data_IF_809463929725
#
_entry.id   IF_809463929725
#
_cell.length_a   1.000
_cell.length_b   1.000
_cell.length_c   1.000
_cell.angle_alpha   90.00
_cell.angle_beta   90.00
_cell.angle_gamma   90.00
#
_symmetry.space_group_name_H-M   'P 1'
#
loop_
_entity.id
_entity.type
_entity.pdbx_description
1 polymer ?
#
# COMPACT_ATOMS: atom_id res chain seq x y z
N UNK A 1 -10.44 3.21 10.73
CA UNK A 1 -9.84 3.68 9.33
C UNK A 1 -10.04 4.50 8.16
N UNK A 2 -9.94 5.40 7.68
CA UNK A 2 -9.93 5.38 6.16
C UNK A 2 -8.87 6.40 5.65
N UNK A 3 -9.09 6.10 3.99
CA UNK A 3 -7.43 6.54 3.38
C UNK A 3 -8.16 7.74 2.64
N UNK A 4 -6.88 8.43 2.70
CA UNK A 4 -7.64 10.10 1.99
C UNK A 4 -6.43 10.43 0.80
N UNK A 5 -5.70 10.32 0.77
CA UNK A 5 -4.71 10.01 -0.31
C UNK A 5 -3.90 9.35 -0.74
N UNK A 6 -2.97 8.44 -1.99
CA UNK A 6 -2.02 7.96 -1.92
C UNK A 6 -1.16 9.05 -3.36
N UNK A 7 0.26 8.87 -3.06
CA UNK A 7 1.40 9.45 -3.67
C UNK A 7 2.18 8.13 -4.17
N UNK A 8 2.65 8.17 -5.35
CA UNK A 8 3.47 7.45 -5.88
C UNK A 8 4.34 7.84 -7.02
N UNK A 9 5.88 7.66 -5.92
CA UNK A 9 7.17 8.17 -7.14
C UNK A 9 7.67 6.98 -7.78
N UNK A 10 7.85 6.46 -9.08
CA UNK A 10 8.81 5.98 -9.68
C UNK A 10 8.21 4.33 -9.45
N UNK A 11 6.61 3.84 -9.45
CA UNK A 11 5.87 3.03 -9.35
C UNK A 11 5.19 2.04 -10.24
N UNK A 12 5.55 1.45 -10.95
CA UNK A 12 5.26 0.78 -12.46
C UNK A 12 5.34 2.02 -13.32
N UNK A 13 4.08 2.46 -13.90
CA UNK A 13 3.88 3.67 -14.77
C UNK A 13 3.92 4.70 -14.10
N UNK A 14 3.20 4.78 -12.61
CA UNK A 14 3.30 5.99 -12.07
C UNK A 14 4.54 7.08 -11.51
N UNK A 15 4.57 8.32 -11.78
CA UNK A 15 6.48 8.68 -11.92
C UNK A 15 6.14 9.78 -11.19
N UNK A 16 5.39 10.13 -10.28
CA UNK A 16 5.32 11.00 -9.08
C UNK A 16 3.86 11.83 -9.49
N UNK A 17 2.85 11.09 -8.99
CA UNK A 17 1.55 11.26 -9.25
C UNK A 17 0.93 10.66 -8.16
N UNK A 18 -0.22 11.64 -7.64
CA UNK A 18 -1.01 11.48 -6.37
C UNK A 18 -2.66 11.05 -6.66
N UNK A 19 -3.14 10.54 -6.22
CA UNK A 19 -4.59 10.55 -5.73
C UNK A 19 -5.18 10.44 -5.25
N UNK A 20 -6.23 11.60 -4.63
CA UNK A 20 -7.29 11.85 -3.65
C UNK A 20 -8.82 11.01 -4.01
N UNK A 21 -8.75 10.47 -2.45
CA UNK A 21 -9.74 9.44 -2.39
C UNK A 21 -11.09 10.03 -1.71
N UNK A 22 -12.25 10.19 -2.31
CA UNK A 22 -13.45 10.24 -1.79
C UNK A 22 -13.53 9.63 -0.36
N UNK A 23 -14.71 10.19 0.74
CA UNK A 23 -14.55 9.83 1.69
C UNK A 23 -15.98 8.62 2.02
N UNK A 24 -16.51 8.30 0.95
CA UNK A 24 -17.63 7.49 0.04
C UNK A 24 -17.03 6.19 -0.36
N UNK A 25 -17.23 6.49 -1.95
CA UNK A 25 -16.85 5.95 -3.05
C UNK A 25 -15.64 6.42 -4.31
N UNK A 26 -14.55 5.74 -4.22
CA UNK A 26 -13.78 6.43 -5.47
C UNK A 26 -14.06 5.47 -6.52
N UNK A 27 -13.88 5.70 -7.79
CA UNK A 27 -14.21 5.09 -9.17
C UNK A 27 -13.05 5.32 -9.64
N UNK A 28 -12.04 4.33 -10.04
CA UNK A 28 -11.10 4.75 -11.04
C UNK A 28 -10.89 4.25 -12.40
N UNK A 29 -10.94 4.98 -13.19
CA UNK A 29 -11.11 4.48 -14.80
C UNK A 29 -10.82 4.82 -15.46
N UNK A 30 -10.35 3.73 -16.25
CA UNK A 30 -9.34 4.06 -17.94
C UNK A 30 -9.06 2.64 -18.91
N UNK A 31 -8.73 3.11 -19.83
CA UNK A 31 -8.58 2.53 -20.40
C UNK A 31 -7.60 1.25 -20.17
N UNK A 32 -7.42 -0.47 -21.12
CA UNK A 32 -6.53 -0.84 -20.32
C UNK A 32 -4.72 -0.11 -20.45
N UNK A 33 -3.53 -0.88 -19.26
CA UNK A 33 -2.87 0.05 -18.74
C UNK A 33 -2.61 1.39 -18.71
N UNK A 34 -3.86 1.77 -18.26
CA UNK A 34 -4.13 3.22 -17.75
C UNK A 34 -3.60 3.59 -16.36
N UNK A 35 -2.80 2.35 -15.85
CA UNK A 35 -2.25 2.08 -14.27
C UNK A 35 -3.52 2.36 -13.18
N UNK A 36 -4.43 1.97 -13.29
CA UNK A 36 -5.77 1.32 -12.47
C UNK A 36 -5.12 0.24 -11.61
N UNK A 37 -4.68 -1.08 -11.56
CA UNK A 37 -3.79 -1.86 -10.70
C UNK A 37 -2.91 -1.43 -10.27
N UNK A 38 -2.04 -0.11 -10.72
CA UNK A 38 -0.89 0.07 -9.83
C UNK A 38 -1.19 1.32 -9.13
N UNK A 39 -2.28 1.77 -9.23
CA UNK A 39 -2.69 2.82 -7.79
C UNK A 39 -3.37 1.61 -6.79
N UNK A 40 -4.18 0.44 -7.62
CA UNK A 40 -4.60 -0.45 -6.17
C UNK A 40 -3.34 -0.87 -5.26
N UNK A 41 -2.19 -1.19 -6.04
CA UNK A 41 -0.84 -1.76 -5.46
C UNK A 41 -0.20 -0.30 -4.84
N UNK A 42 0.05 0.67 -5.38
CA UNK A 42 0.53 1.37 -4.84
C UNK A 42 0.20 1.78 -3.34
N UNK A 43 -1.55 2.11 -2.85
CA UNK A 43 -2.32 1.93 -2.04
C UNK A 43 -2.04 1.05 -1.25
N UNK A 44 -1.87 0.01 -1.67
CA UNK A 44 -1.27 -1.24 -0.32
C UNK A 44 -0.12 -0.79 0.13
N UNK A 45 0.83 -0.96 -0.92
CA UNK A 45 2.17 -0.61 -0.41
C UNK A 45 2.75 0.35 0.45
N UNK A 46 2.00 1.50 -0.05
CA UNK A 46 1.75 2.66 0.74
C UNK A 46 1.51 2.49 2.36
N UNK A 47 0.63 1.87 2.26
CA UNK A 47 -0.19 1.41 3.51
C UNK A 47 0.75 0.13 4.73
N UNK A 48 1.02 -0.98 3.52
CA UNK A 48 1.32 -1.93 4.45
C UNK A 48 3.01 -1.86 4.84
N UNK A 49 3.56 -1.21 3.33
CA UNK A 49 4.86 -1.36 3.20
C UNK A 49 5.10 -2.60 2.48
N UNK A 50 6.60 -3.30 2.53
CA UNK A 50 7.71 -4.51 1.83
C UNK A 50 8.01 -4.86 2.90
N UNK A 51 7.82 -6.09 3.35
CA UNK A 51 8.70 -7.08 3.96
C UNK A 51 9.83 -6.70 3.58
N UNK A 52 11.15 -7.09 4.68
CA UNK A 52 12.67 -6.68 4.32
C UNK A 52 13.37 -8.32 5.36
N UNK A 53 14.40 -8.47 4.60
CA UNK A 53 14.83 -9.58 4.85
C UNK A 53 14.59 -10.77 4.48
N UNK A 54 15.47 -11.92 4.82
CA UNK A 54 14.86 -13.28 4.97
C UNK A 54 13.39 -13.06 5.38
N UNK A 55 12.87 -14.28 4.53
CA UNK A 55 11.57 -14.25 4.57
C UNK A 55 10.17 -13.95 3.80
N UNK A 56 10.71 -12.81 2.51
CA UNK A 56 10.01 -12.78 1.36
C UNK A 56 9.83 -13.50 0.46
N UNK A 57 8.08 -13.49 0.88
CA UNK A 57 7.29 -14.72 0.11
C UNK A 57 7.61 -14.82 -1.50
N UNK A 58 7.21 -15.62 -2.40
CA UNK A 58 7.03 -15.41 -3.78
C UNK A 58 6.07 -14.46 -4.35
N UNK A 59 5.15 -14.46 -3.31
CA UNK A 59 4.31 -13.26 -3.80
C UNK A 59 4.76 -11.85 -4.09
N UNK A 60 5.55 -11.35 -2.49
CA UNK A 60 6.58 -10.43 -2.02
C UNK A 60 7.69 -9.98 -3.05
N UNK A 61 8.21 -11.13 -3.79
CA UNK A 61 9.02 -10.85 -5.16
C UNK A 61 8.51 -10.59 -6.45
N UNK A 62 7.20 -11.12 -7.12
CA UNK A 62 6.17 -10.79 -8.28
C UNK A 62 6.03 -9.35 -8.08
N UNK A 63 5.38 -9.25 -6.96
CA UNK A 63 5.17 -7.85 -6.67
C UNK A 63 6.33 -6.85 -7.36
N UNK A 64 7.44 -6.88 -6.35
CA UNK A 64 8.76 -6.28 -7.01
C UNK A 64 9.01 -6.53 -8.25
N UNK A 65 8.71 -6.97 -9.06
CA UNK A 65 9.06 -7.90 -10.41
C UNK A 65 8.26 -6.75 -10.98
N UNK A 66 6.75 -6.47 -10.16
CA UNK A 66 5.84 -6.34 -11.72
C UNK A 66 6.17 -4.29 -11.54
N UNK A 67 6.44 -4.07 -10.15
CA UNK A 67 6.19 -2.15 -9.78
C UNK A 67 7.33 -1.53 -9.81
N UNK A 68 8.51 -2.59 -9.34
CA UNK A 68 9.72 -1.61 -9.15
C UNK A 68 10.24 -1.41 -10.30
N UNK A 69 11.02 0.61 -10.93
CA UNK A 69 10.92 0.60 -12.31
C UNK A 69 12.67 -0.01 -12.18
N UNK A 70 12.38 0.27 -13.69
CA UNK A 70 13.81 -0.49 -14.48
C UNK A 70 15.49 0.61 -13.88
N UNK A 71 15.15 2.15 -14.74
CA UNK A 71 15.51 3.11 -14.59
C UNK A 71 15.66 3.78 -13.24
N UNK A 72 14.91 3.68 -12.12
CA UNK A 72 15.26 4.48 -10.51
C UNK A 72 14.99 4.04 -9.43
N UNK A 73 15.91 4.42 -8.60
CA UNK A 73 15.81 4.47 -7.77
C UNK A 73 15.02 4.46 -6.03
N UNK A 74 13.89 5.63 -6.84
CA UNK A 74 13.26 6.24 -5.90
C UNK A 74 11.89 5.59 -5.87
N UNK A 75 11.84 3.93 -5.69
CA UNK A 75 10.57 3.48 -5.61
C UNK A 75 9.92 3.63 -3.86
N UNK A 76 9.18 3.87 -4.07
CA UNK A 76 8.37 5.07 -3.04
C UNK A 76 6.57 4.97 -3.32
N UNK A 77 5.95 4.67 -2.39
CA UNK A 77 4.35 5.20 -2.47
C UNK A 77 4.63 5.58 -0.93
N UNK A 78 3.54 6.61 -0.98
CA UNK A 78 3.08 7.06 0.00
C UNK A 78 1.55 7.45 0.52
N UNK A 79 0.75 7.03 1.57
CA UNK A 79 -0.36 7.28 1.78
C UNK A 79 -0.71 8.04 3.16
N UNK A 80 -2.05 9.21 3.02
CA UNK A 80 -2.27 9.35 3.75
C UNK A 80 -3.42 9.25 4.52
N UNK A 81 -3.83 8.87 5.86
CA UNK A 81 -5.20 8.00 6.26
C UNK A 81 -5.38 8.17 7.61
N UNK A 82 -7.11 8.57 7.96
CA UNK A 82 -7.17 9.10 9.22
C UNK A 82 -7.78 7.90 9.98
N UNK A 83 -7.01 7.79 11.23
CA UNK A 83 -7.48 7.01 11.96
C UNK A 83 -9.11 6.98 12.89
N UNK A 84 -9.28 6.27 13.66
CA UNK A 84 -10.64 6.33 14.12
C UNK A 84 -10.68 7.22 15.40
N UNK A 85 -9.17 7.50 16.35
CA UNK A 85 -9.07 8.19 17.01
C UNK A 85 -8.77 9.50 16.82
N UNK A 86 -9.54 9.93 15.50
CA UNK A 86 -9.25 10.99 14.62
C UNK A 86 -7.59 11.88 14.18
N UNK A 87 -6.67 11.03 14.78
CA UNK A 87 -4.76 11.13 14.03
C UNK A 87 -5.42 11.14 12.56
N UNK A 88 -4.34 12.21 12.02
CA UNK A 88 -4.22 12.04 10.04
C UNK A 88 -2.70 11.51 10.54
N UNK A 89 -2.79 10.35 9.60
CA UNK A 89 -1.29 9.37 9.36
C UNK A 89 -0.65 9.64 7.72
N UNK A 90 0.24 10.24 8.06
CA UNK A 90 1.16 10.09 6.66
C UNK A 90 2.04 8.74 6.97
N UNK A 91 1.92 7.49 6.06
CA UNK A 91 2.96 6.74 5.87
C UNK A 91 3.61 6.91 4.55
N UNK A 92 5.27 7.01 4.56
CA UNK A 92 5.77 6.93 3.80
C UNK A 92 7.01 5.66 3.16
N UNK A 93 6.57 5.15 2.51
CA UNK A 93 7.06 3.84 2.56
C UNK A 93 8.13 3.69 1.24
N UNK A 94 9.42 3.75 1.40
CA UNK A 94 10.66 3.60 0.65
C UNK A 94 10.98 1.77 0.29
N UNK A 95 10.51 1.63 -1.02
CA UNK A 95 10.46 0.33 -1.42
C UNK A 95 10.97 -0.23 -1.75
N UNK A 96 12.16 0.69 -2.76
CA UNK A 96 13.50 0.35 -2.16
C UNK A 96 14.47 -0.57 -2.15
N UNK A 97 14.08 -0.46 -0.91
CA UNK A 97 14.74 -0.79 0.63
C UNK A 97 15.80 -0.06 1.62
N UNK A 98 15.36 1.21 0.82
CA UNK A 98 16.31 2.36 1.97
C UNK A 98 15.51 2.41 3.73
N UNK A 99 16.49 2.62 4.28
CA UNK A 99 15.53 2.76 5.73
C UNK A 99 14.91 4.29 5.95
N UNK A 100 14.42 4.17 5.01
CA UNK A 100 13.24 5.76 4.97
C UNK A 100 11.70 5.50 5.11
N UNK A 101 11.35 4.39 5.31
CA UNK A 101 9.96 3.98 5.73
C UNK A 101 9.35 4.53 7.22
N UNK A 102 8.71 5.56 7.49
CA UNK A 102 7.69 6.01 8.04
C UNK A 102 6.61 6.43 8.40
N UNK A 103 6.30 6.58 9.45
CA UNK A 103 4.15 6.54 9.81
C UNK A 103 4.77 7.91 10.94
N UNK A 104 3.99 8.92 10.24
CA UNK A 104 3.97 10.80 11.33
C UNK A 104 2.83 10.93 11.13
N UNK A 105 2.22 11.10 12.88
CA UNK A 105 1.18 12.20 12.45
C UNK A 105 1.68 13.56 11.97
N UNK A 106 0.67 14.04 11.57
CA UNK A 106 0.96 15.53 10.33
C UNK A 106 0.46 16.31 11.07
N UNK A 107 -0.37 16.25 12.06
CA UNK A 107 -1.33 17.67 13.26
C UNK A 107 -0.19 17.64 14.29
N UNK A 108 0.29 16.31 15.31
CA UNK A 108 1.66 16.89 16.16
C UNK A 108 2.87 16.41 15.82
N UNK A 109 3.37 16.21 14.07
CA UNK A 109 4.56 16.77 13.90
C UNK A 109 5.32 15.40 14.70
N UNK A 110 4.60 13.96 15.00
CA UNK A 110 5.35 13.05 15.52
C UNK A 110 5.55 11.79 14.79
N UNK A 111 6.89 11.32 14.69
CA UNK A 111 6.91 10.02 14.47
C UNK A 111 6.14 8.75 15.37
N UNK A 112 5.43 8.16 14.47
CA UNK A 112 4.77 7.30 15.10
C UNK A 112 4.77 5.52 14.44
N UNK A 113 5.92 5.66 13.98
CA UNK A 113 6.44 4.07 13.33
C UNK A 113 6.53 2.53 14.28
N UNK A 114 6.62 3.40 16.04
CA UNK A 114 7.31 2.40 16.59
C UNK A 114 6.03 1.53 17.33
N UNK A 115 5.08 2.09 16.82
CA UNK A 115 3.30 2.00 17.40
C UNK A 115 3.30 0.55 16.15
N UNK A 116 3.47 0.50 14.45
CA UNK A 116 2.83 -0.30 13.86
C UNK A 116 4.06 -0.87 13.20
N UNK A 117 5.60 -0.96 13.58
CA UNK A 117 6.59 -1.61 12.85
C UNK A 117 6.48 -3.07 12.85
N UNK A 118 6.56 -3.42 11.56
CA UNK A 118 5.78 -4.82 10.67
C UNK A 118 7.27 -5.28 10.12
N UNK A 119 7.90 -6.27 10.36
CA UNK A 119 8.94 -7.07 9.43
C UNK A 119 9.97 -5.85 8.66
N UNK A 120 10.25 -4.92 9.06
CA UNK A 120 11.53 -3.69 9.04
C UNK A 120 11.08 -2.69 7.95
N UNK A 121 9.33 -2.64 8.45
CA UNK A 121 8.68 -1.10 7.88
C UNK A 121 7.60 -0.96 8.89
N UNK A 122 7.29 -0.17 9.18
CA UNK A 122 5.76 0.48 9.19
C UNK A 122 4.81 0.15 8.84
N UNK A 123 3.43 -0.88 9.51
CA UNK A 123 2.52 -1.55 8.14
C UNK A 123 1.25 -0.82 8.82
N UNK A 124 0.30 -0.18 8.34
CA UNK A 124 -0.74 0.16 9.20
C UNK A 124 -2.09 -0.55 9.01
N UNK A 125 -2.10 -1.99 8.24
CA UNK A 125 -2.87 -2.89 8.60
C UNK A 125 -2.60 -3.35 10.10
N UNK A 126 -1.58 -2.97 11.38
CA UNK A 126 -1.89 -2.72 12.52
C UNK A 126 -2.58 -2.55 13.83
N UNK A 127 -2.84 -1.20 12.84
CA UNK A 127 -4.01 0.22 13.17
C UNK A 127 -5.44 -0.95 13.29
N UNK A 128 -5.79 -1.80 12.42
CA UNK A 128 -6.99 -2.61 12.12
C UNK A 128 -6.70 -3.80 12.59
N UNK A 129 -6.00 -3.90 13.91
CA UNK A 129 -5.54 -5.11 14.40
C UNK A 129 -5.06 -6.38 13.19
N UNK A 130 -4.59 -5.99 12.08
CA UNK A 130 -4.97 -7.06 11.09
C UNK A 130 -3.15 -7.07 10.69
N UNK A 131 -2.87 -8.53 10.55
CA UNK A 131 -2.02 -8.98 9.79
C UNK A 131 -1.85 -8.47 8.29
N UNK A 132 -0.60 -8.51 7.27
CA UNK A 132 -0.52 -8.17 5.90
C UNK A 132 -1.64 -9.03 4.74
N UNK A 133 -1.21 -9.89 5.22
CA UNK A 133 -2.34 -11.10 4.33
C UNK A 133 -3.57 -11.28 4.51
N UNK A 134 -4.13 -11.13 6.31
CA UNK A 134 -5.29 -10.84 6.61
C UNK A 134 -5.96 -9.64 5.68
N UNK A 135 -4.92 -8.27 5.58
CA UNK A 135 -5.43 -7.17 5.07
C UNK A 135 -5.34 -7.29 3.52
N UNK A 136 -4.51 -7.78 2.83
CA UNK A 136 -5.04 -8.44 1.49
C UNK A 136 -5.97 -9.24 1.12
N UNK A 137 -6.65 -10.30 1.99
CA UNK A 137 -7.46 -11.14 1.91
C UNK A 137 -9.11 -10.24 2.46
N UNK A 138 -8.98 -9.41 2.75
CA UNK A 138 -10.18 -8.73 3.74
C UNK A 138 -10.40 -7.27 3.40
N UNK A 139 -9.44 -6.47 2.97
CA UNK A 139 -9.75 -5.39 2.06
C UNK A 139 -8.93 -4.42 0.97
N UNK A 140 -7.95 -5.50 0.06
CA UNK A 140 -7.30 -5.37 -0.86
C UNK A 140 -7.81 -6.77 -1.84
N UNK A 141 -9.36 -6.88 -2.28
CA UNK A 141 -9.40 -7.76 -2.84
C UNK A 141 -8.84 -7.72 -4.37
N UNK A 142 -8.35 -8.20 -4.99
CA UNK A 142 -7.72 -8.76 -6.15
C UNK A 142 -8.66 -9.61 -7.13
N UNK A 143 -8.24 -9.17 -8.51
CA UNK A 143 -9.32 -9.25 -9.65
C UNK A 143 -9.09 -11.25 -9.40
N UNK A 144 -7.99 -11.88 -9.47
CA UNK A 144 -7.78 -13.38 -9.02
C UNK A 144 -8.69 -13.68 -7.85
N UNK A 145 -8.56 -13.38 -6.70
CA UNK A 145 -9.33 -13.69 -5.49
C UNK A 145 -10.82 -13.50 -6.05
N UNK A 146 -11.33 -12.81 -6.69
CA UNK A 146 -13.14 -13.19 -7.37
C UNK A 146 -13.13 -14.17 -7.72
N UNK A 147 -12.12 -14.22 -8.59
CA UNK A 147 -12.24 -15.27 -9.58
C UNK A 147 -12.36 -16.83 -9.04
N UNK A 148 -11.74 -17.06 -7.76
CA UNK A 148 -11.31 -18.14 -7.21
C UNK A 148 -12.80 -18.51 -6.20
N UNK A 149 -13.07 -17.42 -5.58
CA UNK A 149 -14.16 -17.32 -4.76
C UNK A 149 -15.47 -18.08 -6.05
N UNK A 150 -15.83 -17.67 -7.01
CA UNK A 150 -16.59 -17.70 -8.49
C UNK A 150 -16.73 -19.50 -8.44
N UNK A 151 -15.19 -19.71 -8.80
CA UNK A 151 -15.14 -21.33 -9.15
C UNK A 151 -14.65 -22.27 -7.49
N UNK A 152 -15.03 -22.02 -6.40
CA UNK A 152 -15.18 -22.74 -5.67
C UNK A 152 -16.53 -22.60 -5.14
N UNK A 153 -17.43 -21.13 -5.68
CA UNK A 153 -19.17 -21.48 -5.32
C UNK A 153 -19.94 -22.30 -6.30
N UNK A 154 -19.04 -23.07 -7.33
CA UNK A 154 -19.48 -23.33 -8.39
C UNK A 154 -19.12 -24.66 -8.22
N UNK A 155 -18.32 -25.67 -7.61
CA UNK A 155 -17.92 -26.67 -7.07
C UNK A 155 -18.36 -27.65 -6.00
#
# INVERSE_FOLDING_TARGET
>A
MRIQSVSAEAFGPLAGESLQLASGMTVIVGRNESAKSSWHAAIYAGLCGRRRGPGMSKKDRQFAELHKPWDSDAWLAEVTVVLDDGRTIQLRQDLAGRVDSRATDIVLARDVSDEIMSAGAPDGAKWLGLDRDSFLATACINQAALLEVLESASA
#
